data_IF_409436820643
#
_entry.id   IF_409436820643
#
_cell.length_a   1.000
_cell.length_b   1.000
_cell.length_c   1.000
_cell.angle_alpha   90.00
_cell.angle_beta   90.00
_cell.angle_gamma   90.00
#
_symmetry.space_group_name_H-M   'P 1'
#
loop_
_entity.id
_entity.type
_entity.pdbx_description
1 polymer ?
#
# COMPACT_ATOMS: atom_id res chain seq x y z
N UNK A 1 7.38 0.76 5.21
CA UNK A 1 7.12 1.25 3.98
C UNK A 1 6.57 2.61 4.22
N UNK A 2 7.48 3.92 3.29
CA UNK A 2 7.37 5.45 3.60
C UNK A 2 6.74 5.88 2.93
N UNK A 3 6.24 5.15 1.44
CA UNK A 3 4.71 5.32 0.75
C UNK A 3 3.54 5.66 1.99
N UNK A 4 3.09 4.63 2.47
CA UNK A 4 2.17 4.04 3.11
C UNK A 4 1.95 5.30 4.46
N UNK A 5 3.16 4.93 5.08
CA UNK A 5 3.32 5.94 6.47
C UNK A 5 3.11 7.56 5.74
N UNK A 6 3.98 7.76 4.61
CA UNK A 6 3.63 9.41 4.50
C UNK A 6 1.85 9.72 3.89
N UNK A 7 1.34 8.49 3.82
CA UNK A 7 -0.60 8.75 3.20
C UNK A 7 -1.07 8.85 3.96
N UNK A 8 -0.98 7.65 5.15
CA UNK A 8 -1.82 7.29 6.09
C UNK A 8 -1.48 8.47 8.01
N UNK A 9 -0.39 8.98 7.71
CA UNK A 9 -0.24 9.96 8.84
C UNK A 9 -0.24 11.52 8.19
N UNK A 10 -0.30 11.55 6.95
CA UNK A 10 0.18 13.22 6.51
C UNK A 10 1.24 13.82 6.11
N UNK A 11 2.41 12.62 6.75
CA UNK A 11 3.28 13.22 7.10
C UNK A 11 4.48 12.27 6.96
N UNK A 12 6.32 12.20 6.73
CA UNK A 12 6.78 11.44 6.56
C UNK A 12 8.48 12.42 7.35
N UNK A 13 9.03 11.37 8.19
CA UNK A 13 10.16 12.34 8.71
C UNK A 13 11.59 12.37 7.87
N UNK A 14 11.91 13.32 7.58
CA UNK A 14 12.98 14.36 6.12
C UNK A 14 14.11 13.34 6.35
N UNK A 15 14.55 12.07 7.21
CA UNK A 15 15.66 11.41 7.43
C UNK A 15 15.32 10.18 7.03
N UNK A 16 13.66 9.87 6.66
CA UNK A 16 13.44 8.53 7.11
C UNK A 16 14.06 7.86 5.62
N UNK A 17 14.43 5.82 5.68
CA UNK A 17 15.16 5.32 5.71
C UNK A 17 14.96 4.94 3.62
N UNK A 18 13.63 4.90 3.67
CA UNK A 18 12.92 5.14 2.16
C UNK A 18 13.69 5.76 1.33
N UNK A 19 13.79 7.23 2.02
CA UNK A 19 14.15 8.23 0.82
C UNK A 19 15.65 8.33 0.42
N UNK A 20 16.64 7.58 1.06
CA UNK A 20 17.83 6.95 0.17
C UNK A 20 18.31 7.59 0.45
N UNK A 21 19.01 8.25 -0.92
CA UNK A 21 20.01 9.85 -0.91
C UNK A 21 19.10 10.56 -1.07
N UNK A 22 17.95 11.16 -0.86
CA UNK A 22 17.00 12.21 -0.82
C UNK A 22 16.85 12.64 0.65
N UNK A 23 17.24 12.04 1.81
CA UNK A 23 17.31 12.13 2.99
C UNK A 23 17.42 13.47 3.30
N UNK A 24 16.97 14.24 4.14
CA UNK A 24 17.23 15.67 4.39
C UNK A 24 17.58 16.86 2.83
N UNK A 25 17.16 16.77 1.68
CA UNK A 25 17.22 17.15 0.52
C UNK A 25 16.02 17.88 0.53
N UNK A 26 16.82 19.31 0.63
CA UNK A 26 15.87 20.32 -0.17
C UNK A 26 15.16 20.77 -1.42
N UNK A 27 15.40 19.77 -2.06
CA UNK A 27 14.53 19.41 -3.28
C UNK A 27 13.10 18.73 -3.22
N UNK A 28 12.69 18.31 -1.79
CA UNK A 28 11.63 17.60 -1.20
C UNK A 28 10.93 18.69 -0.70
N UNK A 29 11.41 19.43 -0.68
CA UNK A 29 10.13 21.26 0.42
C UNK A 29 9.32 21.49 -0.36
N UNK A 30 9.48 21.38 -1.68
CA UNK A 30 8.38 21.63 -2.96
C UNK A 30 7.31 20.66 -2.89
N UNK A 31 7.67 19.37 -2.58
CA UNK A 31 6.16 18.68 -2.53
C UNK A 31 5.26 18.78 -1.01
N UNK A 32 6.25 19.67 -0.05
CA UNK A 32 5.85 19.80 1.21
C UNK A 32 4.36 21.11 1.57
N UNK A 33 3.46 20.48 2.15
CA UNK A 33 2.33 21.50 2.07
C UNK A 33 2.51 22.03 3.85
N UNK A 34 1.87 23.35 3.55
CA UNK A 34 2.29 24.37 4.72
C UNK A 34 3.40 25.00 4.91
N UNK A 35 3.43 25.70 6.11
CA UNK A 35 4.86 25.94 6.57
C UNK A 35 5.68 25.03 6.54
N UNK A 36 7.84 25.74 6.34
CA UNK A 36 8.62 24.77 6.51
C UNK A 36 8.63 23.93 7.89
N UNK A 37 8.80 22.73 8.02
CA UNK A 37 8.96 22.19 8.98
C UNK A 37 10.57 21.69 8.80
N UNK A 38 11.62 21.28 10.07
CA UNK A 38 12.12 21.18 9.65
C UNK A 38 12.80 19.71 10.05
N UNK A 39 11.88 18.73 10.44
CA UNK A 39 11.74 17.58 10.65
C UNK A 39 11.04 16.56 9.62
N UNK A 40 10.11 17.23 9.70
CA UNK A 40 9.13 16.07 8.15
C UNK A 40 8.52 16.61 7.03
N UNK A 41 8.33 16.08 6.11
CA UNK A 41 7.60 16.62 5.02
C UNK A 41 6.08 16.10 5.29
N UNK A 42 5.55 16.79 4.33
CA UNK A 42 3.37 17.20 5.36
C UNK A 42 2.76 17.27 4.06
N UNK A 43 2.04 16.36 4.09
CA UNK A 43 0.34 16.97 2.97
C UNK A 43 -0.83 16.79 4.07
N UNK A 44 -1.55 17.93 3.51
CA UNK A 44 -2.95 18.48 4.18
C UNK A 44 -4.16 17.20 3.90
N UNK A 45 -3.90 16.98 2.96
CA UNK A 45 -4.87 15.31 2.73
C UNK A 45 -5.04 14.54 3.84
N UNK A 46 -6.03 13.78 4.37
CA UNK A 46 -6.68 13.24 5.57
C UNK A 46 -7.14 12.04 4.80
N UNK A 47 -6.36 11.47 4.79
CA UNK A 47 -6.49 10.00 4.24
C UNK A 47 -6.70 8.69 4.52
N UNK A 48 -7.52 7.82 4.64
CA UNK A 48 -7.64 6.73 5.38
C UNK A 48 -7.31 5.53 4.13
N UNK A 49 -6.56 4.47 4.63
CA UNK A 49 -6.58 3.11 3.73
C UNK A 49 -8.12 2.69 3.20
N UNK A 50 -8.97 2.51 2.31
CA UNK A 50 -9.87 1.46 2.34
C UNK A 50 -9.80 0.13 3.09
N UNK A 51 -8.73 -0.56 2.53
CA UNK A 51 -8.12 -2.01 2.75
C UNK A 51 -7.51 -2.25 3.91
N UNK A 52 -7.33 -2.78 4.70
CA UNK A 52 -6.41 -3.37 5.64
C UNK A 52 -5.72 -4.48 5.47
N UNK A 53 -4.85 -4.87 6.26
CA UNK A 53 -3.63 -5.92 6.32
C UNK A 53 -4.65 -7.28 7.04
N UNK A 54 -5.37 -7.02 7.62
CA UNK A 54 -6.21 -7.73 8.52
C UNK A 54 -7.16 -8.10 7.82
N UNK A 55 -7.85 -7.80 7.41
CA UNK A 55 -9.00 -8.14 6.00
C UNK A 55 -8.45 -8.78 4.72
N UNK A 56 -6.94 -7.66 4.07
CA UNK A 56 -6.41 -8.25 2.65
C UNK A 56 -5.11 -8.62 3.16
N UNK A 57 -4.73 -9.98 3.64
CA UNK A 57 -3.08 -10.25 3.75
C UNK A 57 -2.11 -10.13 2.79
N UNK A 58 -2.47 -9.68 1.49
CA UNK A 58 -1.81 -9.73 0.48
C UNK A 58 -2.46 -9.22 -0.69
N UNK A 59 -1.98 -8.17 -1.47
CA UNK A 59 -2.53 -7.62 -2.75
C UNK A 59 -2.09 -7.97 -3.95
N UNK A 60 -0.46 -8.68 -3.69
CA UNK A 60 0.93 -9.26 -4.43
C UNK A 60 1.20 -10.42 -4.12
N UNK A 61 0.85 -11.11 -5.08
CA UNK A 61 1.49 -12.61 -4.96
C UNK A 61 2.09 -13.20 -6.23
N UNK A 62 3.84 -12.84 -6.24
CA UNK A 62 4.35 -12.81 -7.63
C UNK A 62 5.02 -14.40 -7.27
N UNK A 63 4.84 -15.59 -8.22
CA UNK A 63 5.63 -16.61 -7.84
C UNK A 63 6.57 -16.72 -9.55
N UNK A 64 7.68 -17.32 -9.83
CA UNK A 64 7.96 -16.74 -11.16
C UNK A 64 7.61 -18.69 -11.33
N UNK A 65 7.94 -19.43 -10.22
CA UNK A 65 6.74 -20.70 -10.76
C UNK A 65 6.06 -20.89 -11.36
N UNK A 66 5.05 -19.76 -10.79
CA UNK A 66 3.27 -19.80 -11.22
C UNK A 66 3.44 -19.81 -12.79
N UNK A 67 4.44 -18.62 -13.15
CA UNK A 67 4.76 -18.38 -14.56
C UNK A 67 5.32 -19.08 -15.38
N UNK A 68 5.94 -19.81 -15.05
CA UNK A 68 6.62 -20.82 -16.11
C UNK A 68 5.71 -21.53 -15.95
N UNK A 69 4.96 -22.48 -15.14
CA UNK A 69 3.90 -23.79 -14.99
C UNK A 69 3.14 -22.92 -15.66
N UNK A 70 2.35 -21.76 -15.99
CA UNK A 70 1.38 -20.90 -16.81
C UNK A 70 1.58 -21.33 -18.36
N UNK A 71 2.90 -21.33 -18.57
CA UNK A 71 3.79 -21.40 -20.18
C UNK A 71 3.89 -22.68 -20.69
N UNK A 72 3.88 -24.05 -19.95
CA UNK A 72 4.38 -24.76 -20.14
C UNK A 72 6.01 -25.29 -20.48
N UNK A 73 6.62 -24.25 -19.49
CA UNK A 73 8.04 -23.99 -19.40
C UNK A 73 8.68 -24.57 -18.53
N UNK A 74 9.57 -25.44 -18.52
CA UNK A 74 10.54 -25.94 -17.51
C UNK A 74 11.38 -24.39 -17.08
N UNK A 75 11.90 -23.97 -16.04
CA UNK A 75 12.77 -23.39 -15.94
C UNK A 75 13.67 -24.12 -16.44
N UNK A 76 14.80 -23.00 -17.15
CA UNK A 76 16.52 -23.85 -17.86
C UNK A 76 16.92 -24.11 -16.34
N UNK A 77 17.03 -25.54 -16.80
CA UNK A 77 17.67 -26.57 -15.88
C UNK A 77 19.12 -26.07 -15.24
N UNK A 78 19.33 -25.00 -14.61
CA UNK A 78 20.53 -24.55 -13.99
C UNK A 78 20.46 -24.28 -12.68
N UNK A 79 20.91 -25.06 -11.74
CA UNK A 79 20.43 -25.16 -10.35
C UNK A 79 21.00 -23.69 -9.88
N UNK A 80 21.66 -23.25 -10.06
CA UNK A 80 22.30 -21.93 -9.72
C UNK A 80 21.01 -20.81 -10.08
N UNK A 81 20.20 -20.86 -10.91
CA UNK A 81 19.34 -20.04 -11.55
C UNK A 81 18.05 -20.27 -11.33
N UNK A 82 17.96 -21.39 -10.15
CA UNK A 82 16.63 -21.59 -9.69
C UNK A 82 16.63 -21.49 -8.41
N UNK A 83 17.67 -21.48 -7.19
CA UNK A 83 17.54 -20.51 -6.11
C UNK A 83 18.04 -18.86 -6.50
N UNK A 84 17.85 -17.97 -7.20
CA UNK A 84 18.08 -17.29 -7.81
C UNK A 84 16.76 -16.67 -8.31
N UNK A 85 15.58 -17.87 -9.03
CA UNK A 85 14.90 -17.26 -9.72
C UNK A 85 13.66 -17.62 -7.80
N UNK A 86 13.72 -18.31 -7.22
CA UNK A 86 12.81 -18.37 -5.98
C UNK A 86 12.86 -16.66 -5.06
N UNK A 87 14.10 -15.94 -5.44
CA UNK A 87 14.29 -14.74 -4.59
C UNK A 87 13.72 -13.46 -5.69
N UNK A 88 13.10 -13.65 -6.66
CA UNK A 88 11.98 -13.02 -7.39
C UNK A 88 10.80 -13.16 -7.17
N UNK A 89 10.14 -14.23 -6.52
CA UNK A 89 8.90 -14.46 -5.67
C UNK A 89 8.95 -13.65 -4.52
N UNK A 90 7.59 -12.78 -4.69
CA UNK A 90 7.22 -11.93 -4.08
C UNK A 90 5.72 -11.61 -3.51
N UNK A 91 5.33 -11.81 -2.42
CA UNK A 91 3.69 -11.60 -1.81
C UNK A 91 3.79 -10.62 -0.84
N UNK A 92 3.11 -9.93 -0.83
CA UNK A 92 2.85 -8.63 0.22
C UNK A 92 1.67 -7.72 -0.07
N UNK A 93 1.35 -6.10 0.71
CA UNK A 93 0.20 -5.30 0.74
C UNK A 93 0.87 -4.43 -0.21
N UNK A 94 0.92 -3.90 -1.31
CA UNK A 94 1.55 -3.24 -2.08
C UNK A 94 0.46 -1.92 -3.04
N UNK A 95 -0.91 -2.59 -2.99
CA UNK A 95 -1.81 -2.07 -3.56
C UNK A 95 -3.00 -1.41 -2.64
N UNK A 96 -3.00 0.16 -2.97
CA UNK A 96 -3.55 0.67 -2.18
C UNK A 96 -4.98 1.66 -2.19
N UNK A 97 -6.14 1.88 -2.22
CA UNK A 97 -7.29 2.66 -2.25
C UNK A 97 -7.62 3.83 -0.67
N UNK A 98 -6.79 4.65 -1.07
CA UNK A 98 -6.81 5.76 0.05
C UNK A 98 -8.36 6.98 -0.26
N UNK A 99 -8.36 7.35 0.86
CA UNK A 99 -10.37 8.48 0.42
C UNK A 99 -10.13 9.43 1.76
N UNK A 100 -10.61 10.43 1.89
CA UNK A 100 -10.96 11.27 2.35
C UNK A 100 -12.46 11.39 2.68
N UNK A 101 -12.09 10.60 4.48
CA UNK A 101 -13.42 9.70 5.08
C UNK A 101 -14.44 11.23 5.35
N UNK A 102 -13.62 12.60 5.37
CA UNK A 102 -15.21 13.83 5.31
C UNK A 102 -15.58 14.09 3.96
N UNK A 103 -15.29 13.22 2.96
CA UNK A 103 -15.74 13.37 1.47
C UNK A 103 -16.51 12.04 1.27
N UNK A 104 -15.81 10.95 1.27
CA UNK A 104 -15.82 9.66 1.04
C UNK A 104 -16.22 8.40 2.06
N UNK A 105 -17.40 7.95 2.68
CA UNK A 105 -17.78 7.16 3.41
C UNK A 105 -17.62 6.17 2.77
N UNK A 106 -17.28 5.12 3.11
CA UNK A 106 -16.74 3.67 2.82
C UNK A 106 -18.30 3.22 3.46
N UNK A 107 -18.55 2.67 2.65
CA UNK A 107 -19.94 1.46 2.95
C UNK A 107 -19.40 -0.23 2.94
N UNK A 108 -18.58 -0.52 2.27
CA UNK A 108 -18.00 -1.56 2.48
C UNK A 108 -16.66 -1.95 1.20
N UNK A 109 -16.07 -2.86 1.33
CA UNK A 109 -14.71 -3.61 0.54
C UNK A 109 -15.01 -4.84 0.17
N UNK A 110 -13.96 -5.28 -0.84
CA UNK A 110 -14.13 -6.68 -1.47
C UNK A 110 -12.98 -7.38 -0.74
N UNK A 111 -13.48 -8.56 0.11
CA UNK A 111 -12.20 -9.22 1.22
C UNK A 111 -11.29 -10.23 0.09
N UNK A 112 -10.11 -10.66 0.77
CA UNK A 112 -9.20 -11.59 0.42
C UNK A 112 -9.82 -12.63 -0.79
N UNK A 113 -9.36 -12.89 -1.49
CA UNK A 113 -9.37 -14.32 -1.98
C UNK A 113 -9.47 -15.74 -0.70
N UNK A 114 -10.82 -16.32 -1.20
CA UNK A 114 -10.91 -17.61 0.20
C UNK A 114 -9.84 -18.52 -0.10
N UNK A 115 -9.34 -18.31 1.29
CA UNK A 115 -8.22 -19.39 1.71
C UNK A 115 -8.48 -20.70 1.15
N UNK A 116 -9.37 -21.48 1.06
CA UNK A 116 -9.81 -22.84 0.86
C UNK A 116 -9.93 -23.22 0.01
N UNK A 117 -10.72 -22.37 -1.14
CA UNK A 117 -9.68 -22.34 -2.48
C UNK A 117 -8.42 -22.20 -3.23
N UNK A 118 -7.79 -21.18 -2.50
CA UNK A 118 -6.39 -21.44 -3.00
C UNK A 118 -5.55 -22.26 -2.61
N UNK A 119 -5.73 -23.17 -1.15
CA UNK A 119 -5.44 -24.71 -0.31
C UNK A 119 -5.81 -25.45 -1.60
N UNK A 120 -7.12 -25.45 -2.25
CA UNK A 120 -8.03 -26.39 -2.85
C UNK A 120 -7.07 -26.65 -3.95
N UNK A 121 -6.66 -25.53 -4.87
CA UNK A 121 -6.10 -25.41 -5.99
C UNK A 121 -4.79 -25.38 -6.35
N UNK A 122 -3.77 -25.35 -5.09
CA UNK A 122 -2.44 -25.64 -4.47
C UNK A 122 -2.12 -24.44 -5.23
N UNK A 123 -2.87 -23.31 -4.99
CA UNK A 123 -1.89 -22.01 -5.65
C UNK A 123 -0.28 -21.68 -5.07
N UNK A 124 0.77 -21.73 -5.40
CA UNK A 124 1.86 -21.62 -5.18
C UNK A 124 2.21 -19.67 -5.28
N UNK A 125 1.48 -18.81 -6.15
CA UNK A 125 1.86 -17.69 -6.41
C UNK A 125 0.86 -17.84 -8.04
N UNK A 126 0.86 -16.29 -8.52
CA UNK A 126 0.33 -15.64 -9.47
C UNK A 126 1.02 -15.31 -11.01
N UNK A 127 0.72 -15.49 -11.73
CA UNK A 127 -0.56 -15.49 -12.30
C UNK A 127 -0.97 -16.86 -12.78
N UNK A 128 -1.82 -17.20 -12.60
CA UNK A 128 -2.48 -19.04 -12.46
C UNK A 128 -3.78 -19.02 -14.13
N UNK A 129 -4.21 -20.16 -14.28
CA UNK A 129 -4.82 -19.97 -15.08
C UNK A 129 -6.29 -19.75 -14.94
N UNK A 130 -7.20 -19.51 -13.79
CA UNK A 130 -7.78 -18.48 -13.53
C UNK A 130 -8.03 -17.41 -12.92
N UNK A 131 -6.87 -16.91 -12.65
CA UNK A 131 -6.14 -15.50 -12.23
C UNK A 131 -4.94 -14.97 -13.23
N UNK A 132 -6.00 -14.23 -13.86
CA UNK A 132 -4.48 -13.78 -15.10
C UNK A 132 -3.28 -12.53 -14.39
N UNK A 133 -3.99 -11.81 -13.64
CA UNK A 133 -2.47 -11.14 -12.65
C UNK A 133 -1.91 -11.79 -11.42
N UNK A 134 -0.60 -11.20 -11.28
CA UNK A 134 -0.26 -11.37 -10.05
C UNK A 134 -0.75 -10.49 -8.73
N UNK A 135 -1.59 -9.42 -9.41
CA UNK A 135 -2.07 -8.87 -8.51
C UNK A 135 -3.21 -9.03 -8.49
N UNK A 136 -4.25 -9.21 -7.24
CA UNK A 136 -5.41 -9.47 -6.40
C UNK A 136 -6.24 -8.13 -6.85
N UNK A 137 -6.86 -7.95 -7.34
CA UNK A 137 -8.13 -6.45 -7.45
C UNK A 137 -8.23 -6.38 -5.95
N UNK A 138 -8.26 -5.27 -5.50
CA UNK A 138 -8.89 -4.58 -5.01
C UNK A 138 -10.08 -3.54 -5.11
N UNK A 139 -11.29 -3.60 -4.34
CA UNK A 139 -12.74 -2.89 -4.28
C UNK A 139 -13.36 -2.39 -3.46
N UNK A 140 -13.47 -1.24 -3.21
CA UNK A 140 -14.11 -0.48 -2.29
C UNK A 140 -15.50 0.25 -2.53
N UNK A 141 -15.95 0.30 -1.69
CA UNK A 141 -17.69 1.13 -2.40
C UNK A 141 -18.00 2.12 -1.16
N UNK A 142 -18.39 3.88 -1.92
CA UNK A 142 -18.15 4.76 -1.09
C UNK A 142 -19.76 5.44 -1.54
N UNK A 143 -19.88 6.28 -0.78
CA UNK A 143 -21.01 6.97 -0.45
C UNK A 143 -20.16 8.61 -0.77
N UNK A 144 -20.70 9.49 -1.52
CA UNK A 144 -20.18 10.82 -1.77
C UNK A 144 -21.00 11.93 -0.94
N UNK A 145 -19.80 12.40 0.31
CA UNK A 145 -20.42 12.98 1.59
C UNK A 145 -20.41 14.32 1.18
N UNK A 146 -21.46 15.24 0.65
CA UNK A 146 -21.74 16.57 0.03
C UNK A 146 -20.87 17.51 0.88
N UNK A 147 -20.19 18.61 0.71
CA UNK A 147 -19.65 19.85 0.80
C UNK A 147 -20.58 20.41 2.43
N UNK A 148 -21.89 20.05 2.14
CA UNK A 148 -22.56 21.05 2.83
C UNK A 148 -23.13 20.34 4.29
N UNK A 149 -23.03 18.56 4.30
CA UNK A 149 -22.76 17.76 5.16
C UNK A 149 -21.23 17.98 5.78
N UNK A 150 -20.33 18.30 4.73
CA UNK A 150 -19.13 18.28 5.67
C UNK A 150 -18.97 18.78 7.24
N UNK A 151 -18.52 17.83 8.07
CA UNK A 151 -18.10 18.60 9.35
C UNK A 151 -16.77 19.88 9.19
N UNK A 152 -17.07 20.90 9.84
CA UNK A 152 -15.95 21.72 9.46
C UNK A 152 -14.44 20.83 10.19
N UNK A 153 -13.46 21.18 9.90
CA UNK A 153 -12.33 20.63 10.10
C UNK A 153 -11.84 20.92 11.64
N UNK A 154 -11.75 20.09 12.54
CA UNK A 154 -11.12 20.65 13.47
C UNK A 154 -10.13 21.42 13.43
N UNK A 155 -9.52 22.45 14.18
CA UNK A 155 -8.76 23.84 14.02
C UNK A 155 -7.68 22.87 14.11
N UNK A 156 -6.63 23.52 13.33
CA UNK A 156 -5.15 22.74 13.30
C UNK A 156 -4.64 22.53 15.04
N UNK A 157 -4.76 21.22 15.46
CA UNK A 157 -3.82 21.11 16.83
C UNK A 157 -2.57 21.88 16.93
N UNK A 158 -2.99 22.93 17.90
CA UNK A 158 -2.12 23.84 17.92
C UNK A 158 -1.23 22.83 18.74
N UNK A 159 0.19 22.60 18.02
CA UNK A 159 1.21 22.54 18.61
C UNK A 159 1.93 21.84 20.20
N UNK A 160 1.22 20.93 20.54
CA UNK A 160 0.88 21.16 21.72
C UNK A 160 2.63 20.55 22.27
N UNK A 161 2.98 22.04 22.68
CA UNK A 161 4.61 22.06 23.54
C UNK A 161 4.49 20.39 24.71
N UNK A 162 5.15 20.24 24.60
CA UNK A 162 6.19 19.06 25.71
C UNK A 162 5.15 18.39 26.14
N UNK A 163 5.18 16.75 26.14
CA UNK A 163 4.96 16.04 27.38
C UNK A 163 5.92 15.29 27.57
N UNK A 164 6.63 14.98 28.71
CA UNK A 164 8.42 14.86 29.78
C UNK A 164 8.03 13.09 29.67
N UNK A 165 9.46 13.18 29.46
CA UNK A 165 10.17 12.20 28.99
C UNK A 165 9.89 11.06 28.13
#
# INVERSE_FOLDING_TARGET
MGVFEFLSRGQIARNHPDLKGFREDTCLERFSSGARDPSNYTHSLRLDSAVEMCNIPFTNYTSVLAYYSLRGQAPLYCPVFFTELFRLDFKGMIDYIFSTPQSLARLGFLGAFDSNWVAQNKIIGFPHPHVPSDHIPIMAQYAVIPTSHQRAPPPPHALAGGFPR
#
